data_IF_785519843410
#
_entry.id   IF_785519843410
#
_cell.length_a   1.000
_cell.length_b   1.000
_cell.length_c   1.000
_cell.angle_alpha   90.00
_cell.angle_beta   90.00
_cell.angle_gamma   90.00
#
_symmetry.space_group_name_H-M   'P 1'
#
loop_
_entity.id
_entity.type
_entity.pdbx_description
1 polymer ?
#
# COMPACT_ATOMS: atom_id res chain seq x y z
N UNK A 1 14.50 22.92 -35.49
CA UNK A 1 14.32 21.30 -36.37
C UNK A 1 15.01 20.36 -34.39
N UNK A 2 15.73 20.73 -33.85
CA UNK A 2 16.13 20.04 -32.70
C UNK A 2 15.02 20.00 -31.85
N UNK A 3 13.64 20.91 -31.84
CA UNK A 3 12.80 20.69 -30.46
C UNK A 3 12.24 19.47 -30.91
N UNK A 4 11.97 18.92 -32.73
CA UNK A 4 11.32 17.68 -33.29
C UNK A 4 11.64 16.36 -32.64
N UNK A 5 12.96 16.43 -32.74
CA UNK A 5 14.08 15.20 -32.43
C UNK A 5 13.60 15.04 -30.54
N UNK A 6 13.36 15.64 -29.68
CA UNK A 6 12.76 15.68 -28.76
C UNK A 6 11.17 15.42 -28.11
N UNK A 7 10.84 15.44 -28.86
CA UNK A 7 9.31 14.96 -29.29
C UNK A 7 9.31 13.79 -29.61
N UNK A 8 10.12 12.99 -30.49
CA UNK A 8 10.49 11.78 -30.93
C UNK A 8 11.04 10.79 -29.99
N UNK A 9 11.66 11.68 -29.16
CA UNK A 9 12.88 10.73 -28.32
C UNK A 9 11.51 10.63 -26.87
N UNK A 10 11.13 11.37 -26.94
CA UNK A 10 9.73 11.10 -25.85
C UNK A 10 8.26 10.25 -26.24
N UNK A 11 8.16 10.04 -27.26
CA UNK A 11 7.44 9.42 -28.04
C UNK A 11 7.97 7.66 -27.88
N UNK A 12 9.01 7.50 -28.50
CA UNK A 12 10.08 6.68 -28.51
C UNK A 12 9.94 6.15 -27.00
N UNK A 13 9.84 6.81 -25.76
CA UNK A 13 10.13 6.26 -24.62
C UNK A 13 8.78 5.53 -23.70
N UNK A 14 7.88 6.31 -24.20
CA UNK A 14 6.26 5.93 -23.90
C UNK A 14 5.86 4.57 -24.86
N UNK A 15 6.23 4.23 -25.84
CA UNK A 15 6.49 3.32 -26.45
C UNK A 15 6.93 2.17 -25.53
N UNK A 16 8.37 2.31 -25.65
CA UNK A 16 8.98 1.66 -24.65
C UNK A 16 8.51 1.01 -23.33
N UNK A 17 7.79 2.10 -22.72
CA UNK A 17 7.22 1.49 -21.52
C UNK A 17 5.69 0.63 -21.55
N UNK A 18 5.43 0.88 -22.92
CA UNK A 18 4.24 0.27 -23.37
C UNK A 18 4.63 -1.01 -23.62
N UNK A 19 5.54 -1.41 -24.47
CA UNK A 19 6.02 -2.96 -24.58
C UNK A 19 7.02 -3.41 -23.62
N UNK A 20 7.15 -2.85 -22.43
CA UNK A 20 7.78 -3.21 -21.49
C UNK A 20 7.07 -3.93 -20.31
N UNK A 21 5.70 -3.61 -20.37
CA UNK A 21 4.57 -4.34 -19.57
C UNK A 21 3.29 -5.32 -20.22
N UNK A 22 3.94 -5.71 -21.60
CA UNK A 22 3.52 -6.76 -22.20
C UNK A 22 4.77 -8.24 -22.41
N UNK A 23 5.87 -8.28 -21.10
CA UNK A 23 6.39 -9.34 -21.47
C UNK A 23 6.25 -9.99 -19.94
N UNK A 24 5.02 -10.52 -20.31
CA UNK A 24 4.82 -11.50 -19.37
C UNK A 24 5.85 -12.67 -18.28
N UNK A 25 6.18 -12.22 -16.96
CA UNK A 25 6.92 -13.39 -15.91
C UNK A 25 6.55 -14.52 -16.10
N UNK A 26 6.85 -15.61 -17.46
CA UNK A 26 6.67 -17.07 -17.35
C UNK A 26 7.30 -17.65 -15.94
N UNK A 27 6.24 -17.94 -14.79
CA UNK A 27 6.60 -18.19 -13.78
C UNK A 27 7.61 -19.68 -14.20
N UNK A 28 8.70 -19.61 -13.84
CA UNK A 28 9.17 -21.02 -13.86
C UNK A 28 8.38 -22.38 -12.67
N UNK A 29 7.52 -22.88 -13.31
CA UNK A 29 7.49 -24.45 -12.72
C UNK A 29 8.32 -25.38 -12.71
N UNK A 30 8.66 -25.12 -10.92
CA UNK A 30 9.48 -25.99 -10.25
C UNK A 30 8.80 -27.51 -10.13
N UNK A 31 9.18 -28.87 -10.95
CA UNK A 31 8.49 -29.71 -10.78
C UNK A 31 9.29 -30.44 -9.84
N UNK A 32 8.70 -30.75 -8.32
CA UNK A 32 9.20 -31.40 -7.67
C UNK A 32 8.26 -32.96 -7.46
N UNK A 33 8.86 -33.83 -7.61
CA UNK A 33 8.64 -35.20 -7.71
C UNK A 33 7.60 -35.49 -6.39
N UNK A 34 6.27 -35.70 -7.12
CA UNK A 34 5.10 -36.72 -6.10
C UNK A 34 5.85 -37.72 -5.17
N UNK A 35 5.84 -37.78 -4.11
CA UNK A 35 5.36 -38.35 -3.26
C UNK A 35 4.38 -38.81 -2.66
N UNK A 36 3.44 -39.79 -2.55
CA UNK A 36 2.44 -40.03 -1.94
C UNK A 36 2.57 -40.36 -0.28
N UNK A 37 2.47 -38.97 0.36
CA UNK A 37 2.29 -38.66 1.88
C UNK A 37 0.86 -38.81 2.59
N UNK A 38 0.35 -39.92 2.83
CA UNK A 38 -0.88 -39.90 3.50
C UNK A 38 -1.58 -39.08 4.12
N UNK A 39 -3.07 -38.26 3.59
CA UNK A 39 -4.22 -37.60 3.96
C UNK A 39 -4.02 -37.02 5.36
N UNK A 40 -3.75 -35.98 5.64
CA UNK A 40 -4.34 -35.61 6.96
C UNK A 40 -3.89 -33.69 7.98
N UNK A 41 -4.15 -33.05 6.26
CA UNK A 41 -3.88 -31.71 7.36
C UNK A 41 -4.80 -30.86 6.07
N UNK A 42 -5.93 -29.95 6.87
CA UNK A 42 -7.33 -29.18 5.95
C UNK A 42 -6.21 -27.71 5.76
N UNK A 43 -5.84 -27.65 4.62
CA UNK A 43 -5.72 -26.49 4.04
C UNK A 43 -6.75 -25.80 4.27
N UNK A 44 -6.36 -24.07 5.17
CA UNK A 44 -7.41 -23.32 6.30
C UNK A 44 -8.04 -22.82 4.29
N UNK A 45 -9.23 -22.73 4.58
CA UNK A 45 -9.81 -21.81 3.30
C UNK A 45 -9.49 -20.37 3.28
N UNK A 46 -9.25 -20.11 2.54
CA UNK A 46 -8.97 -18.69 1.75
C UNK A 46 -10.46 -17.85 2.08
N UNK A 47 -10.61 -17.49 2.98
CA UNK A 47 -11.89 -16.81 3.64
C UNK A 47 -12.16 -16.89 5.04
N UNK A 48 -11.85 -15.31 5.38
CA UNK A 48 -12.06 -14.76 6.51
C UNK A 48 -12.24 -15.63 7.45
N UNK A 49 -11.42 -16.50 7.88
CA UNK A 49 -11.24 -16.61 9.11
C UNK A 49 -11.07 -16.06 10.73
N UNK A 50 -10.52 -14.83 10.58
CA UNK A 50 -10.41 -13.76 11.26
C UNK A 50 -11.59 -13.28 12.03
N UNK A 51 -12.85 -13.26 11.82
CA UNK A 51 -14.36 -13.74 12.66
C UNK A 51 -14.47 -14.24 13.75
N UNK A 52 -13.66 -15.65 13.69
CA UNK A 52 -14.27 -16.11 14.72
C UNK A 52 -12.86 -16.61 15.89
N UNK A 53 -11.96 -15.88 15.48
CA UNK A 53 -10.63 -16.05 16.20
C UNK A 53 -10.04 -15.00 16.75
N UNK A 54 -10.92 -14.29 17.50
CA UNK A 54 -10.71 -13.18 17.89
C UNK A 54 -10.07 -11.85 17.40
N UNK A 55 -9.22 -10.85 18.37
CA UNK A 55 -9.27 -9.47 17.45
C UNK A 55 -7.41 -9.41 16.90
N UNK A 56 -7.24 -9.64 15.93
CA UNK A 56 -5.99 -9.35 15.09
C UNK A 56 -5.47 -7.69 14.73
N UNK A 57 -4.17 -7.52 14.96
CA UNK A 57 -3.46 -6.50 14.52
C UNK A 57 -2.47 -7.25 13.41
N UNK A 58 -2.30 -6.05 12.30
CA UNK A 58 -0.87 -6.15 11.32
C UNK A 58 -0.27 -5.18 11.85
N UNK A 59 1.29 -5.77 11.76
CA UNK A 59 2.30 -5.18 12.48
C UNK A 59 3.41 -5.15 11.54
N UNK A 60 4.51 -4.16 11.43
CA UNK A 60 5.73 -4.78 10.49
C UNK A 60 6.75 -5.60 11.23
N UNK A 61 7.26 -6.47 10.64
CA UNK A 61 8.28 -7.50 11.12
C UNK A 61 9.96 -6.89 11.30
N UNK A 62 10.07 -6.89 12.22
CA UNK A 62 11.50 -6.31 12.92
C UNK A 62 12.91 -7.29 11.43
N UNK A 63 14.06 -6.81 11.26
CA UNK A 63 15.10 -7.18 10.65
C UNK A 63 14.69 -7.64 9.21
N UNK A 64 13.32 -7.30 8.67
CA UNK A 64 13.44 -7.00 7.23
C UNK A 64 14.41 -5.52 6.34
N UNK A 65 14.47 -5.85 5.23
CA UNK A 65 14.99 -4.55 4.87
C UNK A 65 14.09 -3.35 4.94
N UNK A 66 15.21 -2.37 5.49
CA UNK A 66 14.25 -1.01 5.64
C UNK A 66 13.68 -0.22 4.12
N UNK A 67 13.97 -0.86 2.97
CA UNK A 67 13.60 -0.09 1.75
C UNK A 67 13.07 -0.59 1.94
N UNK A 68 12.50 -1.91 1.66
CA UNK A 68 11.26 -2.11 1.60
C UNK A 68 10.17 -1.80 2.29
N UNK A 69 10.16 -1.72 3.35
CA UNK A 69 9.67 -1.38 4.67
C UNK A 69 9.33 -0.16 4.62
N UNK A 70 10.15 0.84 3.95
CA UNK A 70 9.89 2.20 3.08
C UNK A 70 8.88 2.12 2.43
N UNK A 71 9.01 1.19 1.33
CA UNK A 71 8.13 1.38 0.30
C UNK A 71 6.72 0.88 0.54
N UNK A 72 6.96 -0.11 1.64
CA UNK A 72 5.58 -1.04 1.95
C UNK A 72 4.99 0.65 2.65
N UNK A 73 5.73 1.23 3.62
CA UNK A 73 5.12 2.23 4.59
C UNK A 73 4.01 3.31 3.30
N UNK A 74 5.11 3.69 2.42
CA UNK A 74 4.60 4.70 1.32
C UNK A 74 3.62 4.48 0.45
N UNK A 75 3.37 2.64 0.13
CA UNK A 75 2.69 2.27 -0.82
C UNK A 75 1.03 2.64 0.27
N UNK A 76 1.13 1.77 1.54
CA UNK A 76 0.03 2.28 2.12
C UNK A 76 -0.42 3.39 2.48
N UNK A 77 0.28 4.43 2.67
CA UNK A 77 0.02 5.96 3.23
C UNK A 77 -0.29 6.04 1.58
N UNK A 78 -0.04 6.30 0.43
CA UNK A 78 -0.04 7.09 -0.75
C UNK A 78 -1.28 5.87 -1.54
N UNK A 79 -1.14 4.85 -2.20
CA UNK A 79 -2.35 3.92 -2.74
C UNK A 79 -2.68 3.21 -2.39
N UNK A 80 -2.39 2.96 -1.19
CA UNK A 80 -3.70 1.65 -0.24
C UNK A 80 -4.58 2.79 0.52
N UNK A 81 -4.09 4.02 0.78
CA UNK A 81 -5.09 4.78 1.14
C UNK A 81 -5.45 4.54 3.24
N UNK A 82 -4.51 4.18 3.89
CA UNK A 82 -4.29 4.14 5.13
C UNK A 82 -4.35 5.28 5.89
N UNK A 83 -4.92 5.27 6.91
CA UNK A 83 -4.87 7.08 7.74
C UNK A 83 -3.35 6.92 8.40
N UNK A 84 -2.77 7.24 7.84
CA UNK A 84 -1.31 7.96 8.26
C UNK A 84 -0.99 8.92 8.68
N UNK A 85 -2.47 9.61 9.24
CA UNK A 85 -2.16 11.22 10.28
C UNK A 85 -1.42 10.75 11.37
N UNK A 86 -2.23 9.49 12.26
CA UNK A 86 -1.07 9.48 13.73
C UNK A 86 0.21 9.29 14.04
N UNK A 87 0.58 9.20 12.67
CA UNK A 87 1.93 8.80 12.58
C UNK A 87 3.08 10.01 12.33
N UNK A 88 2.30 11.00 11.84
CA UNK A 88 3.24 12.56 11.23
C UNK A 88 3.65 12.98 12.51
N UNK A 89 4.82 14.03 12.27
CA UNK A 89 5.16 14.85 13.43
C UNK A 89 4.05 15.11 14.41
N UNK A 90 4.02 14.99 15.51
CA UNK A 90 3.38 15.99 16.69
C UNK A 90 1.61 15.17 16.69
N UNK A 91 1.46 13.77 16.14
CA UNK A 91 0.57 12.70 16.26
C UNK A 91 0.37 12.23 17.19
N UNK A 92 0.09 11.28 17.58
CA UNK A 92 -0.37 10.34 18.85
C UNK A 92 0.64 9.47 18.67
N UNK A 93 0.96 8.75 17.31
CA UNK A 93 1.51 7.43 17.03
C UNK A 93 2.99 7.62 16.38
N UNK A 94 3.63 9.00 16.56
CA UNK A 94 4.81 9.59 16.20
C UNK A 94 5.95 9.28 17.03
N UNK A 95 5.74 9.06 18.64
CA UNK A 95 6.46 8.20 19.11
C UNK A 95 6.37 7.06 19.59
N UNK A 96 7.60 5.99 19.12
CA UNK A 96 9.07 6.16 18.58
C UNK A 96 8.75 6.50 17.41
N UNK A 97 9.69 7.58 17.10
CA UNK A 97 10.32 8.12 15.37
C UNK A 97 11.29 6.88 14.78
N UNK A 98 10.28 6.01 14.70
CA UNK A 98 11.49 4.74 14.07
C UNK A 98 10.18 4.34 12.78
N UNK A 99 11.04 4.25 11.86
CA UNK A 99 10.79 3.29 10.20
C UNK A 99 9.39 2.18 10.69
N UNK A 100 9.79 1.22 11.67
CA UNK A 100 8.84 -0.04 12.26
C UNK A 100 7.84 0.71 12.71
N UNK A 101 7.97 1.45 13.75
CA UNK A 101 6.46 1.77 14.41
C UNK A 101 5.48 2.65 13.54
N UNK A 102 5.75 3.53 12.81
CA UNK A 102 5.20 3.80 11.71
C UNK A 102 4.50 2.96 10.56
N UNK A 103 5.05 2.32 9.86
CA UNK A 103 4.99 1.01 9.19
C UNK A 103 3.89 0.05 10.12
N UNK A 104 4.23 -0.03 11.23
CA UNK A 104 3.13 -1.01 12.01
C UNK A 104 1.60 -0.58 11.78
N UNK A 105 1.88 1.00 12.32
CA UNK A 105 0.32 1.54 12.27
C UNK A 105 -0.55 2.11 11.34
N UNK A 106 0.44 2.25 10.07
CA UNK A 106 -0.04 2.06 8.89
C UNK A 106 -0.89 1.10 8.17
N UNK A 107 -0.26 -0.16 8.47
CA UNK A 107 -0.20 -1.76 8.04
C UNK A 107 -1.78 -2.12 9.02
N UNK A 108 -1.67 -1.78 9.81
CA UNK A 108 -3.08 -1.85 10.93
C UNK A 108 -3.91 -1.30 10.44
N UNK A 109 -3.80 -0.05 9.88
CA UNK A 109 -5.21 0.98 9.50
C UNK A 109 -5.86 0.18 8.16
N UNK A 110 -4.83 0.38 7.32
CA UNK A 110 -4.93 -0.23 5.87
C UNK A 110 -5.82 -2.06 6.20
N UNK A 111 -5.02 -2.53 6.89
CA UNK A 111 -5.57 -4.46 7.46
C UNK A 111 -7.04 -3.96 8.14
N UNK A 112 -7.25 -3.26 8.67
CA UNK A 112 -8.77 -3.16 9.42
C UNK A 112 -9.68 -2.50 8.41
N UNK A 113 -9.22 -1.78 7.61
CA UNK A 113 -10.13 -1.23 6.65
C UNK A 113 -10.41 -2.55 5.41
N UNK A 114 -9.32 -3.26 5.14
CA UNK A 114 -9.62 -3.89 3.60
C UNK A 114 -9.97 -5.64 4.53
N UNK A 115 -11.07 -5.52 5.04
CA UNK A 115 -11.51 -6.65 5.58
C UNK A 115 -10.69 -7.94 6.35
N UNK A 116 -9.74 -7.29 6.96
CA UNK A 116 -9.20 -7.91 7.78
C UNK A 116 -8.39 -9.21 7.67
N UNK A 117 -8.21 -9.46 6.24
CA UNK A 117 -7.66 -10.74 5.58
C UNK A 117 -6.18 -10.84 6.10
N UNK A 118 -5.65 -12.17 5.81
CA UNK A 118 -3.62 -12.15 5.54
C UNK A 118 -3.35 -11.76 4.51
N UNK A 119 -4.39 -11.46 3.10
CA UNK A 119 -3.53 -10.76 2.21
C UNK A 119 -3.57 -9.47 2.14
N UNK A 120 -4.51 -8.74 3.37
CA UNK A 120 -4.04 -7.09 3.69
C UNK A 120 -3.06 -7.14 4.43
N UNK A 121 -2.80 -8.06 5.16
CA UNK A 121 -1.96 -7.91 6.10
C UNK A 121 0.02 -7.92 5.10
N UNK A 122 -0.12 -8.84 4.32
CA UNK A 122 1.02 -9.27 3.52
C UNK A 122 2.08 -8.28 3.33
N UNK A 123 1.76 -6.95 2.44
CA UNK A 123 3.11 -6.01 2.40
C UNK A 123 4.58 -6.54 1.91
N UNK A 124 4.08 -7.23 1.33
CA UNK A 124 5.21 -8.14 0.49
C UNK A 124 6.25 -8.39 1.24
N UNK A 125 5.47 -9.05 2.04
CA UNK A 125 6.04 -10.06 3.14
C UNK A 125 6.82 -9.12 4.26
N UNK A 126 6.92 -8.06 4.48
CA UNK A 126 7.10 -6.79 5.56
C UNK A 126 6.36 -7.23 6.81
N UNK A 127 4.96 -7.74 7.09
CA UNK A 127 4.20 -7.75 7.71
C UNK A 127 4.09 -8.61 8.69
N UNK A 128 3.60 -8.91 9.46
CA UNK A 128 2.25 -10.23 10.17
C UNK A 128 1.18 -9.88 11.08
N UNK A 129 0.78 -10.76 11.36
CA UNK A 129 -0.65 -10.86 12.38
C UNK A 129 -0.24 -11.05 13.63
N UNK A 130 -0.66 -10.42 14.78
CA UNK A 130 -0.40 -10.12 15.85
C UNK A 130 -1.88 -10.30 16.87
N UNK A 131 -2.10 -10.89 17.96
CA UNK A 131 -3.26 -11.60 18.30
C UNK A 131 -2.50 -10.50 19.51
N UNK A 132 -1.57 -9.99 20.00
CA UNK A 132 -1.37 -8.88 21.08
C UNK A 132 -1.29 -7.16 20.52
N UNK A 133 -2.49 -7.12 21.23
CA UNK A 133 -2.86 -5.74 21.21
C UNK A 133 -1.34 -4.41 21.26
N UNK A 134 -0.52 -4.23 20.03
CA UNK A 134 0.18 -3.48 20.04
C UNK A 134 0.03 -1.85 20.47
N UNK A 135 -0.92 -1.60 20.68
CA UNK A 135 -1.15 0.09 21.38
C UNK A 135 -0.76 0.23 22.50
N UNK A 136 0.24 1.37 22.64
CA UNK A 136 0.95 2.17 23.51
C UNK A 136 0.41 3.03 24.32
N UNK A 137 0.77 3.91 24.78
CA UNK A 137 0.57 5.43 25.42
C UNK A 137 -0.51 5.94 25.03
N UNK A 138 -0.61 6.89 23.79
CA UNK A 138 -1.67 7.64 23.84
C UNK A 138 -1.82 7.28 21.89
N UNK A 139 -1.19 6.27 21.55
CA UNK A 139 -0.95 5.31 20.23
C UNK A 139 -2.11 4.37 20.29
N UNK A 140 -3.30 4.33 19.74
CA UNK A 140 -4.61 3.45 19.52
C UNK A 140 -4.62 2.69 18.23
N UNK A 141 -4.08 1.84 18.39
CA UNK A 141 -4.19 0.40 16.88
C UNK A 141 -6.02 0.31 17.18
N UNK A 142 -6.57 0.87 15.90
CA UNK A 142 -8.03 0.75 15.48
C UNK A 142 -7.62 -1.46 14.96
N UNK A 143 -9.18 -2.19 15.75
CA UNK A 143 -9.24 -3.02 15.69
C UNK A 143 -11.14 -3.55 15.05
N UNK A 144 -11.69 -4.71 14.98
CA UNK A 144 -12.95 -4.89 14.46
C UNK A 144 -13.73 -4.52 15.61
N UNK A 145 -14.68 -3.65 15.02
CA UNK A 145 -15.41 -3.17 16.68
C UNK A 145 -15.08 -1.95 17.30
N UNK A 146 -13.99 -1.48 17.19
CA UNK A 146 -13.34 0.13 17.87
C UNK A 146 -13.85 1.22 16.85
N UNK A 147 -15.01 1.80 16.95
CA UNK A 147 -15.86 2.99 16.52
C UNK A 147 -14.97 3.86 17.59
N UNK A 148 -13.47 4.12 16.48
CA UNK A 148 -12.83 5.25 16.87
C UNK A 148 -13.16 6.35 16.11
N UNK A 149 -13.58 7.26 16.18
CA UNK A 149 -14.43 8.79 15.42
C UNK A 149 -13.34 9.46 14.61
N UNK A 150 -12.90 8.12 13.55
CA UNK A 150 -12.31 8.88 12.13
C UNK A 150 -13.74 9.16 11.56
N UNK A 151 -13.90 10.79 11.89
CA UNK A 151 -14.68 11.55 10.51
C UNK A 151 -13.94 11.11 9.53
N UNK A 152 -15.03 10.85 8.74
CA UNK A 152 -14.46 10.25 7.02
C UNK A 152 -13.61 10.58 6.61
N UNK A 153 -12.90 10.42 6.03
CA UNK A 153 -11.43 11.12 5.11
C UNK A 153 -12.49 12.18 4.09
N UNK A 154 -12.16 13.53 4.61
CA UNK A 154 -12.87 15.01 4.10
C UNK A 154 -12.49 14.60 2.33
N UNK A 155 -13.33 13.85 1.59
CA UNK A 155 -12.84 13.50 0.17
C UNK A 155 -12.20 14.93 -0.32
N UNK A 156 -11.36 14.54 -0.65
CA UNK A 156 -10.09 15.73 -1.16
C UNK A 156 -10.82 16.44 -1.87
N UNK A 157 -11.37 17.75 -2.05
CA UNK A 157 -12.36 18.42 -3.02
C UNK A 157 -11.31 18.45 -4.16
N UNK A 158 -11.85 17.50 -4.95
CA UNK A 158 -11.32 17.42 -6.36
C UNK A 158 -11.57 19.43 -6.89
N UNK A 159 -10.27 20.13 -6.85
CA UNK A 159 -10.34 21.53 -7.29
C UNK A 159 -10.26 21.28 -8.37
N UNK A 160 -11.34 21.74 -9.06
CA UNK A 160 -11.57 21.93 -10.71
C UNK A 160 -10.87 22.94 -11.55
N UNK A 161 -10.46 23.92 -10.50
CA UNK A 161 -9.88 25.12 -10.86
C UNK A 161 -8.38 24.67 -11.26
N UNK A 162 -7.47 23.91 -10.72
CA UNK A 162 -6.03 23.04 -11.09
C UNK A 162 -6.10 22.60 -12.32
N UNK A 163 -6.74 21.66 -12.62
CA UNK A 163 -7.12 21.28 -14.45
C UNK A 163 -7.54 22.05 -15.27
N UNK A 164 -8.14 23.22 -14.97
CA UNK A 164 -8.71 24.14 -15.86
C UNK A 164 -7.41 25.19 -16.00
N UNK A 165 -6.73 25.52 -15.07
CA UNK A 165 -5.31 25.76 -15.48
C UNK A 165 -4.10 25.00 -16.18
N UNK A 166 -4.43 23.68 -15.82
CA UNK A 166 -3.52 23.14 -16.64
C UNK A 166 -4.23 23.31 -18.33
N UNK A 167 -5.16 22.82 -18.46
CA UNK A 167 -5.58 22.82 -20.04
C UNK A 167 -5.61 24.19 -20.52
N UNK A 168 -5.59 25.57 -19.82
CA UNK A 168 -4.90 27.04 -20.45
C UNK A 168 -4.37 27.05 -20.39
N UNK A 169 -3.03 26.46 -19.25
CA UNK A 169 -1.63 26.51 -19.76
C UNK A 169 -1.28 25.89 -21.03
N UNK A 170 -1.80 24.47 -20.81
CA UNK A 170 -1.27 23.63 -22.21
C UNK A 170 -1.52 24.31 -23.56
N UNK A 171 -2.84 24.74 -23.71
CA UNK A 171 -3.59 25.40 -25.20
C UNK A 171 -3.09 27.07 -25.51
N UNK A 172 -2.20 27.61 -23.98
CA UNK A 172 -1.37 29.00 -24.63
C UNK A 172 -0.29 28.29 -25.00
N UNK A 173 0.32 27.47 -24.54
CA UNK A 173 1.83 26.39 -24.76
C UNK A 173 1.58 26.26 -26.37
N UNK A 174 0.45 25.83 -26.54
CA UNK A 174 0.47 25.16 -28.24
C UNK A 174 -0.28 26.29 -29.00
N UNK A 175 -0.92 27.35 -28.96
CA UNK A 175 -1.03 28.50 -29.27
C UNK A 175 0.15 29.44 -30.08
N UNK A 176 1.17 29.43 -29.07
CA UNK A 176 2.10 29.93 -28.66
C UNK A 176 3.29 29.42 -30.08
N UNK A 177 3.52 28.84 -29.90
CA UNK A 177 4.06 27.72 -30.39
C UNK A 177 4.00 26.94 -31.86
N UNK A 178 2.73 27.48 -32.28
CA UNK A 178 2.44 27.46 -33.87
C UNK A 178 3.12 28.40 -34.46
#
# INVERSE_FOLDING_TARGET
MRKKIWFFLCLAFMECCYLGMARGIVVQEKSDTVIPVPDGTLSPPEGNTTFLDGTTWCVAQAGVSQADLQNALDWACGLGMADCKAIQKGGPCYDPDTLLSHASFAFNSYYQTNGNSDIACNFGGTASLTKQNPSYGNCVYSSPGSVGSSAPPSLGKHNKSLVWLKLISLLLFSYYWM
#
